data_IF_686992444231
#
_entry.id   IF_686992444231
#
_cell.length_a   1.000
_cell.length_b   1.000
_cell.length_c   1.000
_cell.angle_alpha   90.00
_cell.angle_beta   90.00
_cell.angle_gamma   90.00
#
_symmetry.space_group_name_H-M   'P 1'
#
loop_
_entity.id
_entity.type
_entity.pdbx_description
1 polymer ?
#
# COMPACT_ATOMS: atom_id res chain seq x y z
N UNK A 1 11.03 2.13 -17.81
CA UNK A 1 11.01 3.56 -16.72
C UNK A 1 11.38 4.73 -17.68
N UNK A 2 10.89 6.22 -18.07
CA UNK A 2 11.17 6.87 -18.38
C UNK A 2 12.16 7.37 -17.81
N UNK A 3 12.43 7.46 -16.24
CA UNK A 3 13.53 8.05 -15.64
C UNK A 3 15.32 7.52 -15.91
N UNK A 4 15.99 7.86 -15.73
CA UNK A 4 17.52 7.25 -15.63
C UNK A 4 17.99 6.92 -14.37
N UNK A 5 18.46 5.97 -14.62
CA UNK A 5 19.56 5.07 -13.88
C UNK A 5 20.10 6.15 -12.27
N UNK A 6 20.03 5.60 -11.51
CA UNK A 6 20.91 6.49 -10.37
C UNK A 6 20.54 8.00 -9.88
N UNK A 7 19.12 8.41 -10.48
CA UNK A 7 18.71 9.63 -10.53
C UNK A 7 18.24 10.26 -8.99
N UNK A 8 17.73 9.31 -7.87
CA UNK A 8 17.00 10.11 -7.01
C UNK A 8 17.67 9.51 -5.78
N UNK A 9 17.70 10.65 -4.78
CA UNK A 9 18.08 10.21 -3.42
C UNK A 9 17.37 9.43 -2.36
N UNK A 10 15.51 9.86 -3.02
CA UNK A 10 14.49 9.33 -2.53
C UNK A 10 13.30 8.84 -3.16
N UNK A 11 12.77 7.26 -3.01
CA UNK A 11 11.92 7.59 -3.90
C UNK A 11 10.35 6.87 -2.81
N UNK A 12 9.10 7.99 -3.19
CA UNK A 12 7.92 7.63 -1.95
C UNK A 12 6.73 6.90 -2.78
N UNK A 13 6.09 5.74 -2.02
CA UNK A 13 4.58 5.40 -2.69
C UNK A 13 4.01 5.31 -1.33
N UNK A 14 2.82 6.14 -1.42
CA UNK A 14 2.17 6.27 -0.06
C UNK A 14 0.59 5.50 -0.86
N UNK A 15 -0.29 5.56 0.54
CA UNK A 15 -1.69 5.58 -0.05
C UNK A 15 -2.03 4.13 -0.31
N UNK A 16 -1.50 3.19 -0.01
CA UNK A 16 -1.77 2.05 -0.43
C UNK A 16 -1.83 1.65 -2.06
N UNK A 17 -0.80 2.43 -2.40
CA UNK A 17 -0.89 2.71 -3.92
C UNK A 17 -0.07 1.33 -4.78
N UNK A 18 0.60 0.88 -4.64
CA UNK A 18 1.74 -0.20 -4.71
C UNK A 18 0.33 -1.56 -4.90
N UNK A 19 -0.69 -1.72 -4.25
CA UNK A 19 -1.39 -3.12 -4.68
C UNK A 19 -2.38 -3.26 -5.57
N UNK A 20 -2.44 -1.80 -5.93
CA UNK A 20 -3.23 -1.66 -7.13
C UNK A 20 -2.78 -2.02 -8.30
N UNK A 21 -1.35 -2.94 -8.31
CA UNK A 21 -0.90 -3.35 -9.24
C UNK A 21 -1.34 -4.79 -9.39
N UNK A 22 -2.09 -6.16 -8.61
CA UNK A 22 -3.10 -7.10 -8.91
C UNK A 22 -2.36 -8.01 -8.99
N UNK A 23 -0.44 -8.01 -9.53
CA UNK A 23 0.33 -9.20 -9.37
C UNK A 23 1.18 -8.51 -8.29
N UNK A 24 2.13 -9.63 -7.99
CA UNK A 24 3.54 -10.20 -7.17
C UNK A 24 4.71 -10.06 -8.18
N UNK A 25 4.29 -10.10 -9.71
CA UNK A 25 5.19 -10.11 -10.81
C UNK A 25 5.25 -8.64 -11.45
N UNK A 26 4.11 -7.85 -11.54
CA UNK A 26 3.95 -5.95 -11.53
C UNK A 26 4.55 -5.50 -10.83
N UNK A 27 4.50 -5.85 -8.88
CA UNK A 27 5.10 -5.27 -8.37
C UNK A 27 6.99 -5.66 -8.07
N UNK A 28 6.99 -7.23 -8.52
CA UNK A 28 8.43 -6.70 -8.54
C UNK A 28 9.03 -6.21 -9.54
N UNK A 29 8.53 -6.15 -11.24
CA UNK A 29 9.10 -5.05 -11.96
C UNK A 29 9.02 -3.50 -11.85
N UNK A 30 7.82 -3.09 -10.81
CA UNK A 30 7.92 -1.72 -10.32
C UNK A 30 8.90 -1.80 -9.23
N UNK A 31 9.24 -2.64 -7.98
CA UNK A 31 10.30 -2.31 -7.04
C UNK A 31 11.95 -2.27 -7.88
N UNK A 32 11.64 -3.22 -9.24
CA UNK A 32 13.15 -3.53 -9.62
C UNK A 32 13.31 -2.00 -10.48
N UNK A 33 12.58 -1.80 -11.42
CA UNK A 33 12.51 0.01 -11.86
C UNK A 33 12.81 1.36 -10.52
N UNK A 34 12.06 0.70 -9.26
CA UNK A 34 12.61 1.57 -8.45
C UNK A 34 14.07 2.04 -7.66
N UNK A 35 14.45 0.58 -7.68
CA UNK A 35 16.06 0.59 -7.59
C UNK A 35 16.92 0.65 -8.37
N UNK A 36 16.48 1.10 -9.80
CA UNK A 36 17.01 0.97 -10.84
C UNK A 36 17.31 2.72 -10.64
N UNK A 37 16.31 3.46 -10.32
CA UNK A 37 16.20 5.20 -10.81
C UNK A 37 16.82 5.42 -9.43
N UNK A 38 16.86 4.69 -8.25
CA UNK A 38 17.68 5.51 -7.00
C UNK A 38 19.17 5.21 -7.31
N UNK A 39 19.88 6.33 -6.48
CA UNK A 39 21.12 6.28 -6.02
C UNK A 39 21.72 5.25 -5.41
N UNK A 40 22.90 4.76 -6.01
CA UNK A 40 23.59 3.85 -4.29
C UNK A 40 23.46 4.77 -2.92
N UNK A 41 22.55 3.92 -1.81
CA UNK A 41 22.72 4.38 -0.84
C UNK A 41 21.29 5.32 -0.72
N UNK A 42 20.50 5.01 -1.71
CA UNK A 42 19.44 5.81 -1.80
C UNK A 42 17.95 5.02 -1.61
N UNK A 43 17.07 6.00 -0.94
CA UNK A 43 16.13 5.49 0.12
C UNK A 43 14.70 5.55 -0.64
N UNK A 44 14.23 3.94 -0.05
CA UNK A 44 12.48 3.60 -0.43
C UNK A 44 11.73 3.95 0.63
N UNK A 45 10.90 4.92 0.62
CA UNK A 45 9.67 4.51 1.64
C UNK A 45 8.57 4.11 1.13
N UNK A 46 7.82 3.33 1.39
CA UNK A 46 6.30 2.38 1.01
C UNK A 46 5.69 2.99 2.22
N UNK A 47 4.15 2.78 1.59
CA UNK A 47 3.25 2.80 2.39
C UNK A 47 1.97 2.12 1.81
N UNK A 48 1.82 0.63 2.76
CA UNK A 48 0.36 -0.15 2.13
C UNK A 48 -0.31 -0.43 3.27
N UNK A 49 -1.50 -1.40 3.30
CA UNK A 49 -2.58 -1.33 4.59
C UNK A 49 -2.00 -2.45 5.00
N UNK A 50 -2.10 -2.93 6.48
CA UNK A 50 -1.46 -4.05 6.90
C UNK A 50 -2.50 -4.97 6.64
N UNK A 51 -2.02 -5.84 5.46
CA UNK A 51 -3.10 -7.04 5.24
C UNK A 51 -3.31 -8.32 6.06
N UNK A 52 -1.88 -8.59 6.73
CA UNK A 52 -2.21 -9.95 7.80
C UNK A 52 -3.10 -9.53 8.90
N UNK A 53 -3.05 -8.34 9.31
CA UNK A 53 -4.02 -7.61 10.06
C UNK A 53 -5.54 -7.54 9.70
N UNK A 54 -5.78 -7.30 8.38
CA UNK A 54 -7.31 -7.25 7.64
C UNK A 54 -8.10 -8.60 7.47
N UNK A 55 -6.82 -9.36 6.58
CA UNK A 55 -7.40 -10.42 6.50
C UNK A 55 -7.53 -11.52 7.89
N UNK A 56 -6.68 -11.36 8.86
CA UNK A 56 -7.14 -12.53 10.25
C UNK A 56 -7.85 -12.02 11.03
N UNK A 57 -8.44 -10.49 11.15
CA UNK A 57 -9.77 -10.39 11.46
C UNK A 57 -10.60 -9.91 10.89
N UNK A 58 -10.97 -10.67 9.78
CA UNK A 58 -11.71 -10.19 8.47
C UNK A 58 -12.42 -8.87 8.01
N UNK A 59 -11.68 -7.69 8.72
CA UNK A 59 -11.75 -6.26 8.42
C UNK A 59 -12.35 -6.43 7.11
N UNK A 60 -13.86 -5.57 7.08
CA UNK A 60 -14.34 -5.78 5.59
C UNK A 60 -14.72 -4.01 5.72
N UNK A 61 -14.81 -3.16 6.59
CA UNK A 61 -15.00 -1.65 6.29
C UNK A 61 -13.69 -1.01 7.00
N UNK A 62 -13.43 0.16 6.67
CA UNK A 62 -12.45 0.92 6.83
C UNK A 62 -13.17 2.09 8.10
N UNK A 63 -12.13 2.81 8.85
CA UNK A 63 -12.99 4.23 9.91
C UNK A 63 -13.34 5.06 8.34
N UNK A 64 -14.69 5.13 9.23
CA UNK A 64 -15.40 6.54 8.14
C UNK A 64 -14.63 7.86 8.05
N UNK A 65 -14.38 8.33 6.83
CA UNK A 65 -13.39 9.69 7.01
C UNK A 65 -15.19 10.79 6.40
N UNK A 66 -15.35 11.55 7.57
CA UNK A 66 -16.64 12.12 7.31
C UNK A 66 -16.09 13.80 8.17
N UNK A 67 -16.37 14.63 7.13
CA UNK A 67 -15.82 16.17 7.41
C UNK A 67 -17.47 16.59 6.98
N UNK A 68 -17.39 18.31 7.43
CA UNK A 68 -18.55 19.47 6.68
C UNK A 68 -18.93 18.61 5.66
N UNK A 69 -17.76 18.63 4.04
CA UNK A 69 -18.23 18.48 3.02
C UNK A 69 -18.36 17.30 2.83
N UNK A 70 -17.65 16.51 2.99
CA UNK A 70 -17.59 14.63 2.57
C UNK A 70 -17.78 13.34 3.26
N UNK A 71 -18.89 12.74 2.99
CA UNK A 71 -18.48 11.15 3.75
C UNK A 71 -17.86 10.61 3.16
N UNK A 72 -16.99 9.95 3.28
CA UNK A 72 -16.26 8.43 2.29
C UNK A 72 -15.86 7.24 2.97
N UNK A 73 -17.16 6.26 2.71
CA UNK A 73 -17.11 5.19 3.12
C UNK A 73 -16.48 3.86 1.83
N UNK A 74 -15.43 3.19 2.79
CA UNK A 74 -14.95 2.21 2.06
C UNK A 74 -15.04 0.98 2.93
N UNK A 75 -15.38 -0.30 1.73
CA UNK A 75 -15.27 -1.99 2.06
C UNK A 75 -14.41 -2.35 1.60
N UNK A 76 -13.95 -3.50 2.19
CA UNK A 76 -13.76 -4.61 1.12
C UNK A 76 -14.53 -6.03 1.34
N UNK A 77 -14.57 -6.54 -0.12
CA UNK A 77 -14.93 -7.51 -0.07
C UNK A 77 -14.13 -9.03 -0.29
N UNK A 78 -13.78 -9.62 0.74
CA UNK A 78 -12.87 -10.63 1.19
C UNK A 78 -13.25 -11.89 0.21
N UNK A 79 -12.98 -12.53 -0.43
CA UNK A 79 -13.10 -13.60 -0.80
C UNK A 79 -11.94 -15.17 -0.46
N UNK A 80 -12.77 -16.03 -0.03
CA UNK A 80 -11.73 -17.19 0.43
C UNK A 80 -10.80 -17.60 -1.04
N UNK A 81 -9.62 -17.95 -0.56
CA UNK A 81 -8.66 -18.48 -1.59
C UNK A 81 -8.47 -17.73 -3.21
N UNK A 82 -8.67 -16.23 -3.06
CA UNK A 82 -8.81 -15.04 -3.45
C UNK A 82 -7.60 -14.59 -3.04
N UNK A 83 -6.17 -13.94 -3.84
CA UNK A 83 -5.67 -13.07 -3.25
C UNK A 83 -5.80 -11.40 -3.65
N UNK A 84 -6.99 -11.38 -4.23
CA UNK A 84 -7.33 -9.78 -4.65
C UNK A 84 -8.10 -10.26 -3.88
N UNK A 85 -8.40 -8.71 -3.32
CA UNK A 85 -9.32 -8.10 -2.35
C UNK A 85 -10.56 -7.03 -3.09
N UNK A 86 -11.25 -7.18 -3.35
CA UNK A 86 -12.43 -6.40 -4.14
C UNK A 86 -12.73 -4.81 -2.84
N UNK A 87 -12.02 -3.53 -3.35
CA UNK A 87 -12.14 -2.73 -2.47
C UNK A 87 -13.47 -1.55 -3.12
N UNK A 88 -14.65 -1.28 -2.13
CA UNK A 88 -15.62 -0.27 -3.03
C UNK A 88 -15.71 1.10 -1.97
N UNK A 89 -15.57 1.53 -2.70
CA UNK A 89 -15.95 3.17 -2.19
C UNK A 89 -17.14 4.19 -2.75
N UNK A 90 -17.51 4.43 -2.06
CA UNK A 90 -18.70 5.68 -2.18
C UNK A 90 -18.11 7.22 -0.72
N UNK A 91 -17.86 8.01 -1.88
CA UNK A 91 -17.71 9.32 -1.62
C UNK A 91 -19.14 10.28 -1.64
N UNK A 92 -19.84 10.66 -0.51
CA UNK A 92 -20.94 11.13 -0.52
C UNK A 92 -20.19 13.27 -0.36
N UNK A 93 -20.97 13.70 -1.18
CA UNK A 93 -20.16 15.20 -1.58
C UNK A 93 -22.11 15.58 -0.90
N UNK A 94 -21.48 16.47 0.54
CA UNK A 94 -22.94 16.81 1.07
C UNK A 94 -23.61 18.26 0.48
N UNK A 95 -23.21 19.08 -0.28
CA UNK A 95 -23.33 19.98 -0.37
C UNK A 95 -24.32 19.90 -2.08
N UNK A 96 -23.57 18.78 -2.54
CA UNK A 96 -24.28 18.48 -3.87
C UNK A 96 -25.64 17.69 -4.12
N UNK A 97 -25.48 16.98 -2.97
CA UNK A 97 -26.42 15.64 -2.57
C UNK A 97 -26.06 14.78 -3.30
N UNK A 98 -24.78 14.71 -4.01
CA UNK A 98 -24.15 13.49 -4.90
C UNK A 98 -22.94 12.27 -4.39
N UNK A 99 -23.28 11.24 -4.75
CA UNK A 99 -23.01 9.69 -4.49
C UNK A 99 -21.92 9.90 -5.72
N UNK A 100 -20.58 9.39 -5.70
CA UNK A 100 -19.48 8.85 -6.55
C UNK A 100 -18.99 7.44 -5.85
N UNK A 101 -19.63 6.21 -6.75
CA UNK A 101 -18.78 5.08 -6.30
C UNK A 101 -17.80 4.23 -6.89
N UNK A 102 -17.17 3.63 -6.57
CA UNK A 102 -16.24 3.24 -6.96
C UNK A 102 -16.18 2.13 -6.68
N UNK A 103 -15.21 0.82 -7.23
CA UNK A 103 -14.89 -0.39 -7.32
C UNK A 103 -13.18 -0.85 -7.98
N UNK A 104 -12.44 -1.42 -7.39
CA UNK A 104 -11.18 -1.58 -7.54
C UNK A 104 -10.95 -3.18 -6.92
N UNK A 105 -10.31 -4.04 -7.72
CA UNK A 105 -9.18 -4.81 -6.57
C UNK A 105 -7.97 -4.41 -6.54
N UNK A 106 -7.29 -5.01 -5.67
CA UNK A 106 -6.36 -4.67 -4.88
C UNK A 106 -5.52 -6.16 -4.51
N UNK A 107 -4.74 -6.29 -4.66
CA UNK A 107 -3.50 -6.96 -3.99
C UNK A 107 -3.48 -7.19 -2.70
N UNK A 108 -3.57 -8.08 -1.78
CA UNK A 108 -3.73 -8.49 0.00
C UNK A 108 -2.41 -8.89 0.19
N UNK A 109 -1.80 -7.85 -0.77
CA UNK A 109 -0.14 -7.84 -0.22
C UNK A 109 0.45 -8.08 1.17
N UNK A 110 0.68 -9.38 1.78
CA UNK A 110 0.80 -9.43 3.22
C UNK A 110 2.60 -8.81 3.77
N UNK A 111 2.79 -8.74 4.71
CA UNK A 111 3.92 -8.37 5.03
C UNK A 111 5.36 -8.94 4.59
N UNK A 112 5.30 -10.77 5.41
CA UNK A 112 6.41 -11.27 4.92
C UNK A 112 6.42 -11.15 3.04
N UNK A 113 5.85 -11.44 2.48
CA UNK A 113 5.58 -11.36 0.84
C UNK A 113 5.81 -10.07 0.36
N UNK A 114 5.55 -8.61 0.92
CA UNK A 114 6.64 -7.43 0.31
C UNK A 114 7.82 -7.36 0.48
N UNK A 115 8.54 -8.26 2.07
CA UNK A 115 9.48 -8.40 2.19
C UNK A 115 10.42 -9.07 1.37
N UNK A 116 10.20 -10.52 1.02
CA UNK A 116 10.29 -11.39 -0.60
C UNK A 116 10.58 -10.39 -1.32
N UNK A 117 9.49 -9.59 -1.59
CA UNK A 117 9.78 -8.90 -3.16
C UNK A 117 10.88 -8.33 -2.85
N UNK A 118 10.88 -6.93 -2.19
CA UNK A 118 11.56 -5.71 -1.72
C UNK A 118 13.43 -6.49 -1.95
N UNK A 119 13.79 -7.82 -1.39
CA UNK A 119 14.74 -8.28 -0.86
C UNK A 119 15.34 -9.06 -2.48
N UNK A 120 14.37 -9.46 -3.14
CA UNK A 120 14.34 -9.92 -4.89
C UNK A 120 14.80 -8.70 -5.74
N UNK A 121 14.44 -7.70 -5.20
CA UNK A 121 14.46 -6.56 -5.91
C UNK A 121 16.24 -6.16 -5.66
N UNK A 122 17.09 -6.29 -5.17
CA UNK A 122 17.97 -5.85 -4.35
C UNK A 122 17.87 -4.91 -3.55
N UNK A 123 16.85 -4.39 -2.49
CA UNK A 123 16.48 -3.56 -1.61
C UNK A 123 17.61 -4.34 -0.39
N UNK A 124 18.02 -3.52 0.68
CA UNK A 124 18.81 -4.15 2.07
C UNK A 124 18.42 -3.00 2.78
N UNK A 125 18.13 -3.38 4.58
CA UNK A 125 18.10 -2.52 5.74
C UNK A 125 16.41 -2.11 5.31
N UNK A 126 15.84 -2.95 5.42
CA UNK A 126 14.63 -3.15 5.02
C UNK A 126 13.94 -3.44 6.62
N UNK A 127 13.39 -1.82 7.04
CA UNK A 127 12.63 -1.63 8.37
C UNK A 127 11.09 -1.76 8.11
N UNK A 128 9.81 -2.26 8.80
CA UNK A 128 8.54 -2.11 9.09
C UNK A 128 8.17 -1.39 10.38
N UNK A 129 7.31 -0.81 9.66
CA UNK A 129 6.55 0.10 10.95
C UNK A 129 5.21 -0.03 11.22
N UNK A 130 4.62 0.42 12.22
CA UNK A 130 2.88 0.41 12.18
C UNK A 130 2.42 1.85 12.25
N UNK A 131 3.63 2.87 11.49
CA UNK A 131 3.67 4.13 11.40
C UNK A 131 4.65 5.17 11.10
N UNK A 132 3.93 6.43 10.46
CA UNK A 132 5.34 6.91 10.19
C UNK A 132 5.95 7.83 11.37
N UNK A 133 5.76 7.23 12.69
CA UNK A 133 6.51 7.77 14.14
C UNK A 133 7.69 6.75 14.17
N UNK A 134 7.56 5.70 13.29
CA UNK A 134 8.22 4.60 13.39
C UNK A 134 8.13 3.43 14.86
N UNK A 135 6.72 3.29 15.06
CA UNK A 135 6.00 2.53 16.16
C UNK A 135 6.69 1.14 15.59
N UNK A 136 6.85 0.40 16.00
CA UNK A 136 6.99 -1.31 16.14
C UNK A 136 5.95 -1.90 15.51
N UNK A 137 6.39 -2.82 14.20
CA UNK A 137 5.06 -2.81 13.66
C UNK A 137 4.93 -4.41 14.36
N UNK A 138 3.48 -5.00 14.08
CA UNK A 138 2.53 -5.81 14.79
C UNK A 138 1.50 -5.15 15.42
N UNK A 139 0.74 -6.88 15.55
CA UNK A 139 -0.78 -5.89 16.54
C UNK A 139 -2.21 -5.61 15.48
N UNK A 140 -2.86 -4.68 15.98
CA UNK A 140 -3.97 -4.01 15.47
C UNK A 140 -3.59 -3.07 15.43
N UNK A 141 -3.48 -2.77 13.41
CA UNK A 141 -3.37 -1.47 13.52
C UNK A 141 -3.15 -1.66 11.60
N UNK A 142 -4.00 -0.25 10.72
CA UNK A 142 -4.02 -0.72 9.78
C UNK A 142 -2.85 -0.01 9.24
N UNK A 143 -1.76 0.69 9.27
CA UNK A 143 -0.85 1.42 8.29
C UNK A 143 0.12 -0.48 8.48
N UNK A 144 0.55 -0.47 7.35
CA UNK A 144 2.33 -0.93 7.05
C UNK A 144 3.00 -0.08 6.63
N UNK A 145 4.31 0.40 7.10
CA UNK A 145 4.90 1.61 6.75
C UNK A 145 6.56 0.75 6.37
N UNK A 146 6.50 0.97 5.40
CA UNK A 146 8.22 0.00 4.81
C UNK A 146 9.56 1.35 4.83
N UNK A 147 10.87 1.15 5.37
CA UNK A 147 11.75 2.01 4.81
C UNK A 147 12.66 1.08 4.46
N UNK A 148 13.60 1.19 3.68
CA UNK A 148 14.68 0.02 2.99
C UNK A 148 15.59 0.96 2.10
N UNK A 149 16.75 0.58 1.22
CA UNK A 149 17.73 1.44 0.98
C UNK A 149 18.48 0.71 -0.32
N UNK A 150 18.65 0.98 -1.21
CA UNK A 150 19.26 0.87 -2.30
C UNK A 150 20.89 0.56 -1.96
#
# INVERSE_FOLDING_TARGET
TDFQPSKFDVVLCFGNTLVHLQSKASIQKMLKGVFTVLKPGGQFLLQILHYDYILGERITELPLIETENIRFIRKYVIQENNPLVRFQTWLEIKKEEQTVSNETSLLALKSVELIELLQKAGFCEIEIYSNFKRDAFGGKHLPLVVSCKK
#
